data_IF_212311454125
#
_entry.id   IF_212311454125
#
_cell.length_a   1.000
_cell.length_b   1.000
_cell.length_c   1.000
_cell.angle_alpha   90.00
_cell.angle_beta   90.00
_cell.angle_gamma   90.00
#
_symmetry.space_group_name_H-M   'P 1'
#
loop_
_entity.id
_entity.type
_entity.pdbx_description
1 polymer ?
#
# COMPACT_ATOMS: atom_id res chain seq x y z
N UNK A 1 -17.38 -65.12 -38.72
CA UNK A 1 -16.45 -64.25 -39.56
C UNK A 1 -17.07 -63.06 -39.91
N UNK A 2 -18.35 -62.73 -40.23
CA UNK A 2 -18.87 -61.97 -40.75
C UNK A 2 -18.75 -60.69 -39.79
N UNK A 3 -19.30 -61.06 -38.41
CA UNK A 3 -18.97 -59.91 -37.02
C UNK A 3 -17.55 -59.19 -37.06
N UNK A 4 -16.53 -60.12 -37.42
CA UNK A 4 -15.31 -59.39 -37.10
C UNK A 4 -14.90 -58.54 -38.55
N UNK A 5 -15.36 -59.01 -39.80
CA UNK A 5 -15.03 -57.99 -41.03
C UNK A 5 -15.68 -56.63 -40.43
N UNK A 6 -16.98 -56.56 -40.04
CA UNK A 6 -17.47 -55.58 -39.95
C UNK A 6 -16.85 -54.49 -38.81
N UNK A 7 -16.24 -55.13 -38.31
CA UNK A 7 -15.84 -54.40 -36.51
C UNK A 7 -14.52 -54.13 -37.43
N UNK A 8 -13.60 -54.63 -38.38
CA UNK A 8 -12.60 -54.12 -38.75
C UNK A 8 -12.90 -52.83 -39.78
N UNK A 9 -13.57 -52.71 -40.43
CA UNK A 9 -14.30 -52.31 -41.59
C UNK A 9 -14.73 -50.64 -40.75
N UNK A 10 -15.38 -50.85 -40.13
CA UNK A 10 -15.66 -49.74 -38.91
C UNK A 10 -14.36 -49.11 -38.07
N UNK A 11 -13.49 -50.33 -37.33
CA UNK A 11 -12.41 -49.41 -36.92
C UNK A 11 -11.32 -48.75 -38.08
N UNK A 12 -11.58 -49.34 -39.34
CA UNK A 12 -10.63 -48.95 -40.08
C UNK A 12 -10.79 -47.36 -40.36
N UNK A 13 -12.40 -47.29 -40.35
CA UNK A 13 -13.16 -45.97 -41.12
C UNK A 13 -12.58 -45.39 -39.72
N UNK A 14 -12.97 -45.30 -38.31
CA UNK A 14 -12.85 -44.42 -38.17
C UNK A 14 -11.46 -43.88 -37.55
N UNK A 15 -10.32 -44.49 -37.92
CA UNK A 15 -9.25 -44.18 -38.42
C UNK A 15 -8.49 -43.39 -39.04
N UNK A 16 -9.05 -43.58 -40.20
CA UNK A 16 -9.17 -42.62 -41.41
C UNK A 16 -9.64 -41.09 -41.09
N UNK A 17 -11.03 -41.11 -40.67
CA UNK A 17 -11.39 -40.13 -39.97
C UNK A 17 -10.43 -39.30 -39.18
N UNK A 18 -11.10 -37.88 -39.64
CA UNK A 18 -10.57 -36.78 -38.58
C UNK A 18 -10.65 -36.86 -37.19
N UNK A 19 -9.51 -36.84 -36.46
CA UNK A 19 -9.94 -36.79 -34.85
C UNK A 19 -10.75 -35.97 -34.32
N UNK A 20 -11.37 -36.13 -33.30
CA UNK A 20 -12.36 -35.34 -32.28
C UNK A 20 -10.91 -34.08 -31.92
N UNK A 21 -11.34 -32.86 -31.84
CA UNK A 21 -10.68 -31.37 -31.15
C UNK A 21 -10.13 -32.01 -29.59
N UNK A 22 -10.74 -32.62 -28.97
CA UNK A 22 -9.85 -33.11 -27.86
C UNK A 22 -8.92 -34.07 -28.13
N UNK A 23 -8.51 -34.82 -29.14
CA UNK A 23 -7.55 -35.83 -29.31
C UNK A 23 -6.36 -35.02 -29.90
N UNK A 24 -6.75 -33.95 -30.77
CA UNK A 24 -5.46 -32.86 -31.43
C UNK A 24 -4.84 -31.99 -30.21
N UNK A 25 -3.34 -32.18 -30.14
CA UNK A 25 -3.29 -30.93 -29.45
C UNK A 25 -2.59 -29.91 -29.75
N UNK A 26 -2.72 -29.74 -30.76
CA UNK A 26 -3.00 -27.85 -31.01
C UNK A 26 -3.69 -27.70 -31.49
N UNK A 27 -5.04 -27.23 -31.03
CA UNK A 27 -6.35 -27.04 -31.40
C UNK A 27 -6.39 -25.10 -31.37
N UNK A 28 -7.05 -24.61 -32.32
CA UNK A 28 -7.28 -23.13 -32.19
C UNK A 28 -8.45 -23.37 -31.86
N UNK A 29 -9.35 -21.64 -31.57
CA UNK A 29 -10.65 -21.66 -31.35
C UNK A 29 -11.46 -21.51 -32.27
N UNK A 30 -11.25 -21.43 -33.36
CA UNK A 30 -11.58 -21.77 -34.42
C UNK A 30 -12.05 -23.01 -35.40
N UNK A 31 -11.08 -24.15 -34.98
CA UNK A 31 -11.01 -25.53 -35.25
C UNK A 31 -12.12 -26.35 -34.34
N UNK A 32 -12.67 -25.90 -33.10
CA UNK A 32 -13.39 -26.23 -32.07
C UNK A 32 -14.96 -25.88 -32.57
N UNK A 33 -15.93 -26.23 -32.02
CA UNK A 33 -17.20 -25.89 -31.95
C UNK A 33 -17.66 -24.79 -30.82
N UNK A 34 -18.30 -23.73 -30.78
CA UNK A 34 -18.23 -22.81 -29.51
C UNK A 34 -19.59 -23.50 -28.84
N UNK A 35 -18.52 -23.23 -27.74
CA UNK A 35 -19.01 -24.20 -26.12
C UNK A 35 -18.61 -24.82 -26.05
N UNK A 36 -18.14 -25.72 -26.82
CA UNK A 36 -17.52 -27.10 -26.88
C UNK A 36 -16.62 -27.52 -25.52
N UNK A 37 -15.52 -26.65 -25.26
CA UNK A 37 -14.80 -26.29 -23.84
C UNK A 37 -15.41 -26.11 -22.39
N UNK A 38 -16.51 -26.11 -22.66
CA UNK A 38 -17.08 -26.11 -21.42
C UNK A 38 -17.52 -27.25 -20.90
N UNK A 39 -17.86 -27.93 -22.28
CA UNK A 39 -18.60 -29.38 -22.00
C UNK A 39 -17.41 -30.42 -21.79
N UNK A 40 -16.01 -30.33 -22.32
CA UNK A 40 -14.84 -31.20 -22.16
C UNK A 40 -14.65 -30.84 -20.80
N UNK A 41 -13.97 -32.17 -20.01
CA UNK A 41 -13.39 -31.68 -18.68
C UNK A 41 -11.60 -32.39 -19.19
N UNK A 42 -11.29 -30.63 -18.87
CA UNK A 42 -10.04 -30.63 -19.17
C UNK A 42 -9.04 -30.06 -18.00
N UNK A 43 -7.97 -30.79 -17.55
CA UNK A 43 -7.10 -30.14 -17.12
C UNK A 43 -6.75 -29.72 -16.91
N UNK A 44 -6.04 -28.20 -15.90
CA UNK A 44 -4.78 -27.08 -16.45
C UNK A 44 -4.52 -26.97 -15.24
N UNK A 45 -2.91 -26.60 -15.22
CA UNK A 45 -2.48 -26.08 -14.30
C UNK A 45 -2.32 -24.23 -14.54
N UNK A 46 -2.98 -23.85 -12.91
CA UNK A 46 -3.46 -22.43 -12.48
C UNK A 46 -1.74 -22.02 -12.03
N UNK A 47 -1.53 -20.73 -12.50
CA UNK A 47 0.06 -20.52 -12.28
C UNK A 47 -0.49 -19.14 -11.23
N UNK A 48 -1.67 -19.34 -10.13
CA UNK A 48 -1.87 -18.15 -9.46
C UNK A 48 -2.83 -19.04 -8.63
N UNK A 49 -2.21 -18.72 -6.97
CA UNK A 49 -2.99 -19.11 -5.88
C UNK A 49 -4.57 -18.53 -6.36
N UNK A 50 -5.59 -18.77 -6.15
CA UNK A 50 -7.14 -18.42 -6.04
C UNK A 50 -6.97 -17.43 -4.97
N UNK A 51 -7.57 -16.61 -4.72
CA UNK A 51 -7.73 -15.39 -4.00
C UNK A 51 -8.47 -16.07 -2.17
N UNK A 52 -8.05 -16.22 -1.54
CA UNK A 52 -8.64 -16.54 -0.52
C UNK A 52 -10.11 -16.18 -0.29
N UNK A 53 -11.15 -16.95 0.16
CA UNK A 53 -12.56 -16.55 0.38
C UNK A 53 -12.68 -16.53 1.67
N UNK A 54 -13.29 -14.96 2.28
CA UNK A 54 -13.64 -14.90 3.37
C UNK A 54 -14.50 -15.40 3.68
N UNK A 55 -13.75 -16.60 4.80
CA UNK A 55 -15.36 -17.09 5.72
C UNK A 55 -15.48 -16.46 7.15
N UNK A 56 -16.48 -16.91 7.35
CA UNK A 56 -16.85 -16.11 9.25
C UNK A 56 -15.76 -16.86 9.89
N UNK A 57 -15.34 -18.26 9.90
CA UNK A 57 -14.10 -18.67 11.03
C UNK A 57 -12.95 -17.83 10.82
N UNK A 58 -12.58 -17.27 9.78
CA UNK A 58 -11.45 -16.90 9.17
C UNK A 58 -11.25 -14.87 9.84
N UNK A 59 -12.88 -15.02 9.95
CA UNK A 59 -13.04 -13.52 10.35
C UNK A 59 -13.13 -13.33 11.97
N UNK A 60 -13.49 -14.52 12.57
CA UNK A 60 -13.28 -15.00 14.00
C UNK A 60 -11.67 -14.77 14.45
N UNK A 61 -11.38 -15.40 13.75
CA UNK A 61 -9.75 -15.81 14.29
C UNK A 61 -8.82 -14.15 13.93
N UNK A 62 -9.31 -13.51 13.19
CA UNK A 62 -8.73 -11.92 12.99
C UNK A 62 -8.98 -11.41 14.16
N UNK A 63 -10.85 -11.12 14.42
CA UNK A 63 -11.13 -10.64 15.80
C UNK A 63 -10.55 -10.97 17.06
N UNK A 64 -10.09 -12.27 17.48
CA UNK A 64 -9.39 -12.25 18.42
C UNK A 64 -8.49 -11.78 18.44
N UNK A 65 -7.65 -12.00 17.34
CA UNK A 65 -5.60 -11.57 17.32
C UNK A 65 -5.75 -10.05 17.96
N UNK A 66 -7.04 -9.58 16.88
CA UNK A 66 -7.17 -8.06 17.41
C UNK A 66 -7.38 -7.67 18.84
N UNK A 67 -8.14 -8.55 19.51
CA UNK A 67 -9.42 -7.96 20.67
C UNK A 67 -7.54 -8.51 21.67
N UNK A 68 -6.81 -9.75 21.43
CA UNK A 68 -5.52 -9.86 22.47
C UNK A 68 -4.62 -8.91 21.86
N UNK A 69 -4.05 -8.45 20.81
CA UNK A 69 -3.04 -6.83 20.85
C UNK A 69 -3.46 -5.84 21.67
N UNK A 70 -5.17 -5.22 21.13
CA UNK A 70 -5.63 -4.32 22.03
C UNK A 70 -5.04 -4.39 23.68
N UNK A 71 -5.80 -5.38 24.39
CA UNK A 71 -5.21 -5.73 25.36
C UNK A 71 -3.82 -5.94 25.81
N UNK A 72 -2.87 -6.42 25.28
CA UNK A 72 -1.06 -6.31 25.13
C UNK A 72 -0.72 -4.94 25.08
N UNK A 73 -1.02 -4.26 24.27
CA UNK A 73 -1.19 -2.60 23.29
C UNK A 73 -1.16 -1.57 25.26
N UNK A 74 -2.35 -2.11 25.48
CA UNK A 74 -3.19 -1.00 26.53
C UNK A 74 -2.33 -1.15 27.82
N UNK A 75 -1.87 -2.19 28.19
CA UNK A 75 -0.76 -2.44 29.42
C UNK A 75 0.06 -1.66 29.07
N UNK A 76 1.09 -1.23 27.88
CA UNK A 76 2.38 -1.14 27.37
C UNK A 76 2.10 0.19 27.48
N UNK A 77 1.34 0.99 27.23
CA UNK A 77 0.76 2.69 27.08
C UNK A 77 1.54 3.57 28.47
N UNK A 78 2.31 3.66 28.29
CA UNK A 78 2.23 5.16 29.68
C UNK A 78 1.43 6.31 29.23
N UNK A 79 1.14 6.78 30.31
CA UNK A 79 0.16 7.81 30.70
C UNK A 79 1.21 8.71 29.65
N UNK A 80 0.84 9.54 28.55
CA UNK A 80 0.64 10.49 28.09
C UNK A 80 1.50 11.82 28.97
N UNK A 81 2.74 11.89 29.40
CA UNK A 81 2.62 13.24 29.93
C UNK A 81 2.29 14.72 28.95
N UNK A 82 1.45 15.29 30.05
CA UNK A 82 1.05 16.98 29.58
C UNK A 82 2.00 17.33 28.61
N UNK A 83 1.77 18.13 27.96
CA UNK A 83 2.62 18.98 27.48
C UNK A 83 2.80 20.55 28.80
N UNK A 84 3.54 20.09 29.72
CA UNK A 84 4.18 21.26 30.35
C UNK A 84 5.04 21.89 29.68
N UNK A 85 4.53 23.16 29.20
CA UNK A 85 5.46 24.24 28.53
C UNK A 85 7.07 24.32 28.46
N UNK A 86 7.29 23.32 26.83
CA UNK A 86 8.62 23.04 26.59
C UNK A 86 9.42 24.17 26.52
N UNK A 87 10.23 24.35 27.68
CA UNK A 87 11.63 24.73 27.73
C UNK A 87 12.37 24.39 26.80
N UNK A 88 11.86 24.54 25.48
CA UNK A 88 12.66 24.78 24.23
C UNK A 88 14.23 25.99 24.37
N UNK A 89 15.10 25.82 24.79
CA UNK A 89 16.23 26.54 25.37
C UNK A 89 16.67 26.77 24.17
N UNK A 90 16.40 28.14 23.84
CA UNK A 90 16.86 29.12 22.49
C UNK A 90 17.97 29.29 22.09
N UNK A 91 18.39 28.62 22.97
CA UNK A 91 20.52 29.51 23.04
C UNK A 91 21.49 28.75 21.87
N UNK A 92 20.92 28.02 20.77
CA UNK A 92 21.52 27.68 19.58
C UNK A 92 20.96 28.44 18.45
N UNK A 93 21.10 30.21 18.58
CA UNK A 93 21.17 30.62 17.00
C UNK A 93 22.36 30.38 16.44
N UNK A 94 21.76 29.54 15.09
CA UNK A 94 22.87 29.46 13.80
C UNK A 94 22.64 31.00 13.28
N UNK A 95 23.56 31.61 13.27
CA UNK A 95 23.30 32.70 12.15
C UNK A 95 23.88 31.84 10.96
N UNK A 96 22.70 31.95 9.86
CA UNK A 96 23.18 31.39 8.89
C UNK A 96 23.73 32.68 7.34
N UNK A 97 24.97 32.73 7.20
CA UNK A 97 25.37 33.73 6.45
C UNK A 97 24.59 33.71 5.03
N UNK A 98 24.62 35.04 4.77
CA UNK A 98 23.83 35.13 3.29
C UNK A 98 24.52 35.13 2.45
N UNK A 99 24.48 34.24 1.67
CA UNK A 99 25.07 33.85 0.65
C UNK A 99 24.45 33.30 -0.59
N UNK A 100 24.12 33.31 -1.84
CA UNK A 100 23.41 33.37 -3.17
C UNK A 100 22.90 31.79 -3.11
N UNK A 101 21.34 31.87 -3.33
CA UNK A 101 20.43 30.98 -3.32
C UNK A 101 21.45 29.35 -3.32
N UNK A 102 21.93 28.14 -3.32
CA UNK A 102 22.45 27.00 -3.18
C UNK A 102 21.47 26.62 -3.59
N UNK A 103 21.60 25.53 -4.99
CA UNK A 103 20.66 24.42 -5.46
C UNK A 103 19.72 23.73 -4.40
N UNK A 104 18.58 23.45 -4.30
CA UNK A 104 17.93 22.60 -2.67
C UNK A 104 18.86 20.75 -2.86
N UNK A 105 19.17 20.37 -3.57
CA UNK A 105 19.85 19.47 -3.95
C UNK A 105 21.27 19.27 -2.92
N UNK A 106 21.90 20.49 -2.80
CA UNK A 106 23.03 21.05 -2.15
C UNK A 106 23.01 21.26 -0.73
N UNK A 107 21.82 21.46 -0.23
CA UNK A 107 21.59 22.17 1.27
C UNK A 107 21.22 20.50 1.64
N UNK A 108 20.33 20.31 0.84
CA UNK A 108 19.84 18.82 1.54
C UNK A 108 21.25 17.85 1.61
N UNK A 109 22.19 17.55 0.74
CA UNK A 109 23.52 16.86 0.76
C UNK A 109 24.17 17.42 2.32
N UNK A 110 24.53 18.75 2.41
CA UNK A 110 24.56 19.54 3.65
C UNK A 110 24.33 18.73 4.60
N UNK A 111 23.16 19.02 4.65
CA UNK A 111 22.21 18.37 6.07
C UNK A 111 22.24 17.27 6.63
N UNK A 112 22.02 16.32 5.61
CA UNK A 112 21.87 14.82 5.75
C UNK A 112 23.48 14.15 6.55
N UNK A 113 24.74 15.53 5.75
CA UNK A 113 26.06 15.16 6.40
C UNK A 113 26.40 15.51 7.77
N UNK A 114 25.62 16.38 8.28
CA UNK A 114 25.74 17.24 9.57
C UNK A 114 25.22 16.90 10.93
N UNK A 115 23.88 16.50 10.20
CA UNK A 115 23.09 15.75 11.61
C UNK A 115 22.08 14.60 10.83
N UNK A 116 22.28 13.12 11.84
CA UNK A 116 22.05 12.07 11.29
C UNK A 116 20.61 11.82 11.44
N UNK A 117 19.69 12.68 11.07
CA UNK A 117 18.40 12.66 11.20
C UNK A 117 17.56 13.17 9.98
N UNK A 118 17.08 12.70 9.28
CA UNK A 118 15.78 13.29 8.23
C UNK A 118 14.66 14.16 9.07
N UNK A 119 14.58 15.28 8.49
CA UNK A 119 13.21 16.22 9.40
C UNK A 119 12.58 16.09 8.66
N UNK A 120 11.06 16.16 9.41
CA UNK A 120 9.55 15.16 8.81
C UNK A 120 9.10 16.47 8.14
N UNK A 121 8.60 15.90 7.67
CA UNK A 121 7.42 17.51 6.28
C UNK A 121 7.30 18.36 6.61
N UNK A 122 6.77 18.80 8.04
CA UNK A 122 6.41 19.79 8.28
C UNK A 122 7.67 20.84 8.63
N UNK A 123 8.55 20.53 8.54
CA UNK A 123 10.06 21.62 8.74
C UNK A 123 9.77 22.18 7.47
N UNK A 124 9.63 21.81 6.59
CA UNK A 124 9.64 22.85 5.00
C UNK A 124 8.40 23.50 5.00
N UNK A 125 7.69 23.71 5.58
CA UNK A 125 6.32 24.48 5.71
C UNK A 125 6.51 25.05 6.90
N UNK A 126 7.80 25.97 7.54
CA UNK A 126 7.52 26.43 8.81
C UNK A 126 7.88 28.01 8.26
N UNK A 127 8.78 28.16 7.29
CA UNK A 127 9.26 29.59 6.88
C UNK A 127 8.30 30.33 6.96
N UNK A 128 7.16 29.64 5.52
CA UNK A 128 5.63 30.44 5.40
C UNK A 128 5.10 30.73 6.98
N UNK A 129 4.71 29.47 7.78
CA UNK A 129 4.57 29.13 9.01
C UNK A 129 4.99 30.64 10.07
N UNK A 130 6.64 31.12 10.30
CA UNK A 130 6.47 31.80 10.83
C UNK A 130 6.12 33.06 10.61
N UNK A 131 6.17 33.48 9.57
CA UNK A 131 5.87 34.79 9.26
C UNK A 131 4.39 35.46 9.50
N UNK A 132 3.23 34.25 9.39
CA UNK A 132 2.23 34.43 9.73
C UNK A 132 2.05 34.84 11.42
N UNK A 133 2.60 33.63 11.76
CA UNK A 133 2.73 33.53 13.63
C UNK A 133 3.34 34.67 14.20
N UNK A 134 4.35 35.43 13.62
CA UNK A 134 4.68 36.89 14.04
C UNK A 134 3.79 38.32 14.09
N UNK A 135 3.32 38.22 13.23
CA UNK A 135 2.13 38.84 12.91
C UNK A 135 1.01 38.80 13.85
N UNK A 136 0.44 37.46 14.10
CA UNK A 136 -0.77 37.09 14.97
C UNK A 136 -0.42 37.42 16.56
N UNK A 137 0.85 36.50 16.45
CA UNK A 137 1.52 37.17 18.20
C UNK A 137 1.92 38.67 18.46
N UNK A 138 2.32 39.48 17.86
CA UNK A 138 2.37 40.70 18.20
C UNK A 138 0.73 41.84 18.15
N UNK A 139 -0.16 41.18 17.44
CA UNK A 139 -1.33 41.32 16.83
C UNK A 139 -2.15 40.99 18.84
N UNK A 140 -1.68 40.06 19.57
CA UNK A 140 -2.06 39.39 20.67
C UNK A 140 -1.75 40.03 21.95
N UNK A 141 -0.22 40.62 21.59
CA UNK A 141 -0.10 41.07 22.65
C UNK A 141 -0.29 42.72 22.78
N UNK A 142 0.03 43.58 21.89
CA UNK A 142 -1.00 45.02 21.60
C UNK A 142 -2.71 44.59 22.02
N UNK A 143 -3.24 43.76 21.71
CA UNK A 143 -4.63 43.69 22.30
C UNK A 143 -4.52 43.02 23.87
N UNK A 144 -3.98 42.44 23.98
CA UNK A 144 -3.59 42.19 25.70
C UNK A 144 -3.02 42.95 26.34
N UNK A 145 -2.33 44.45 26.06
CA UNK A 145 -1.72 45.54 26.85
C UNK A 145 -2.55 46.18 26.58
N UNK A 146 -3.68 46.37 25.62
CA UNK A 146 -4.66 47.73 25.92
C UNK A 146 -6.17 46.77 26.80
N UNK A 147 -6.18 45.99 26.61
CA UNK A 147 -6.69 45.32 27.94
C UNK A 147 -6.35 45.80 29.52
N UNK A 148 -5.26 44.93 29.39
CA UNK A 148 -4.36 45.38 30.66
C UNK A 148 -4.22 46.68 31.30
N UNK A 149 -4.73 47.79 30.00
CA UNK A 149 -4.63 49.49 30.53
C UNK A 149 -5.73 49.90 31.01
N UNK A 150 -6.92 49.45 30.67
CA UNK A 150 -8.12 49.43 30.97
C UNK A 150 -8.94 49.33 32.23
N UNK A 151 -7.94 49.22 32.37
CA UNK A 151 -8.33 48.39 34.26
C UNK A 151 -7.75 49.90 35.18
#
# INVERSE_FOLDING_TARGET
MEKIQSEIELMEKANVEPKTWTMQGEVTAANRPVGSALEANLDFEHNVRPTPVITEEVTASIEEMIQKRIIELFKGLSKIQPLTNASCDSSTLISYPQASSPSTSNLFHQFIKNKKCIPPSWVLNSFCIQKSSDTNDSMWYRIAGKVGREQ
#
